data_IF_993095879406
#
_entry.id   IF_993095879406
#
_cell.length_a   1.000
_cell.length_b   1.000
_cell.length_c   1.000
_cell.angle_alpha   90.00
_cell.angle_beta   90.00
_cell.angle_gamma   90.00
#
_symmetry.space_group_name_H-M   'P 1'
#
loop_
_entity.id
_entity.type
_entity.pdbx_description
1 polymer ?
#
# COMPACT_ATOMS: atom_id res chain seq x y z
N UNK A 1 -58.59 -36.70 44.57
CA UNK A 1 -57.54 -36.90 43.39
C UNK A 1 -56.10 -35.53 43.20
N UNK A 2 -56.54 -35.08 43.86
CA UNK A 2 -55.60 -33.61 43.48
C UNK A 2 -54.36 -33.60 44.34
N UNK A 3 -53.77 -34.10 45.42
CA UNK A 3 -52.55 -34.20 45.80
C UNK A 3 -51.29 -34.84 45.09
N UNK A 4 -51.42 -36.04 43.91
CA UNK A 4 -50.14 -36.21 43.26
C UNK A 4 -50.29 -34.75 42.47
N UNK A 5 -50.80 -34.29 41.63
CA UNK A 5 -50.81 -33.17 40.84
C UNK A 5 -50.02 -31.68 41.25
N UNK A 6 -50.23 -31.78 42.30
CA UNK A 6 -49.58 -30.73 43.40
C UNK A 6 -47.83 -30.73 43.41
N UNK A 7 -47.72 -32.05 43.59
CA UNK A 7 -46.30 -32.28 43.53
C UNK A 7 -45.48 -32.17 42.44
N UNK A 8 -46.46 -32.73 41.18
CA UNK A 8 -45.85 -32.53 39.99
C UNK A 8 -45.78 -31.05 39.11
N UNK A 9 -46.68 -30.15 40.10
CA UNK A 9 -46.60 -28.67 39.40
C UNK A 9 -45.15 -28.18 40.27
N UNK A 10 -44.93 -28.42 41.89
CA UNK A 10 -43.82 -27.82 42.41
C UNK A 10 -42.55 -28.22 41.88
N UNK A 11 -42.44 -29.49 41.65
CA UNK A 11 -41.13 -30.12 40.81
C UNK A 11 -41.21 -29.49 39.37
N UNK A 12 -42.19 -29.00 38.75
CA UNK A 12 -42.12 -28.73 37.30
C UNK A 12 -41.66 -27.22 37.23
N UNK A 13 -42.38 -26.40 38.58
CA UNK A 13 -41.98 -25.05 38.74
C UNK A 13 -40.51 -24.64 38.99
N UNK A 14 -39.53 -25.65 40.00
CA UNK A 14 -38.27 -25.65 39.90
C UNK A 14 -37.85 -26.29 38.81
N UNK A 15 -37.69 -26.70 38.14
CA UNK A 15 -37.33 -27.59 36.98
C UNK A 15 -37.46 -26.42 36.15
N UNK A 16 -38.20 -25.92 35.93
CA UNK A 16 -38.81 -24.27 35.08
C UNK A 16 -37.62 -23.27 35.33
N UNK A 17 -37.27 -23.04 36.47
CA UNK A 17 -36.94 -22.03 37.42
C UNK A 17 -35.19 -22.16 36.58
N UNK A 18 -34.93 -23.23 37.11
CA UNK A 18 -33.27 -24.29 37.07
C UNK A 18 -33.11 -23.50 35.76
N UNK A 19 -33.66 -23.93 34.22
CA UNK A 19 -33.88 -24.22 33.17
C UNK A 19 -33.56 -22.38 32.47
N UNK A 20 -34.56 -21.46 32.89
CA UNK A 20 -34.83 -20.51 32.72
C UNK A 20 -33.19 -19.65 33.19
N UNK A 21 -32.77 -19.70 34.50
CA UNK A 21 -31.58 -19.46 34.99
C UNK A 21 -30.50 -20.04 33.83
N UNK A 22 -30.38 -21.19 33.43
CA UNK A 22 -29.27 -21.69 32.78
C UNK A 22 -29.46 -21.18 31.17
N UNK A 23 -30.76 -21.27 30.79
CA UNK A 23 -30.72 -20.47 29.45
C UNK A 23 -30.29 -19.36 29.52
N UNK A 24 -30.70 -17.92 30.56
CA UNK A 24 -30.45 -16.56 30.52
C UNK A 24 -28.87 -16.54 30.49
N UNK A 25 -28.58 -17.36 31.42
CA UNK A 25 -27.00 -17.06 31.49
C UNK A 25 -25.87 -17.72 30.27
N UNK A 26 -26.39 -18.52 29.52
CA UNK A 26 -25.77 -19.06 28.25
C UNK A 26 -26.18 -18.15 26.93
N UNK A 27 -27.45 -17.40 27.43
CA UNK A 27 -27.90 -16.25 25.98
C UNK A 27 -27.10 -15.01 26.09
N UNK A 28 -26.99 -14.64 27.83
CA UNK A 28 -25.43 -13.41 27.42
C UNK A 28 -24.51 -13.81 27.61
N UNK A 29 -23.90 -15.05 27.49
CA UNK A 29 -22.85 -15.37 26.93
C UNK A 29 -22.81 -15.14 25.33
N UNK A 30 -23.70 -15.74 24.78
CA UNK A 30 -23.75 -15.79 23.56
C UNK A 30 -23.89 -14.46 23.30
N UNK A 31 -24.32 -13.36 23.52
CA UNK A 31 -24.47 -11.86 23.04
C UNK A 31 -22.86 -11.49 23.68
N UNK A 32 -21.89 -12.13 24.54
CA UNK A 32 -20.72 -10.92 24.62
C UNK A 32 -19.54 -12.34 23.62
N UNK A 33 -20.20 -12.79 23.45
CA UNK A 33 -18.61 -14.03 22.22
C UNK A 33 -19.57 -12.97 21.24
N UNK A 34 -20.28 -12.66 20.48
CA UNK A 34 -20.96 -12.17 19.43
C UNK A 34 -20.11 -10.43 19.44
N UNK A 35 -20.28 -10.21 20.52
CA UNK A 35 -19.51 -8.33 20.57
C UNK A 35 -18.15 -8.75 20.05
N UNK A 36 -17.23 -9.30 20.90
CA UNK A 36 -16.21 -10.33 20.68
C UNK A 36 -15.75 -10.26 19.05
N UNK A 37 -16.72 -11.21 18.52
CA UNK A 37 -16.48 -11.71 17.24
C UNK A 37 -16.28 -10.42 16.47
N UNK A 38 -17.22 -9.56 16.57
CA UNK A 38 -17.54 -8.15 15.79
C UNK A 38 -16.37 -7.16 15.78
N UNK A 39 -15.91 -7.05 17.18
CA UNK A 39 -14.74 -6.31 17.47
C UNK A 39 -13.61 -6.83 16.54
N UNK A 40 -13.15 -8.28 16.95
CA UNK A 40 -12.14 -8.75 16.10
C UNK A 40 -12.05 -8.51 14.72
N UNK A 41 -13.10 -8.71 13.89
CA UNK A 41 -13.53 -8.77 12.32
C UNK A 41 -12.94 -7.13 12.17
N UNK A 42 -14.08 -6.22 12.65
CA UNK A 42 -13.28 -4.77 12.74
C UNK A 42 -11.74 -4.63 13.00
N UNK A 43 -10.89 -5.07 13.94
CA UNK A 43 -9.55 -4.64 13.99
C UNK A 43 -9.16 -5.54 12.81
N UNK A 44 -9.27 -6.25 12.45
CA UNK A 44 -9.14 -7.40 11.01
C UNK A 44 -9.43 -6.55 10.04
N UNK A 45 -10.56 -5.97 9.65
CA UNK A 45 -10.53 -5.19 8.69
C UNK A 45 -9.63 -3.83 8.45
N UNK A 46 -9.81 -3.03 10.02
CA UNK A 46 -8.27 -2.11 10.02
C UNK A 46 -7.25 -2.24 9.62
N UNK A 47 -6.55 -3.33 10.14
CA UNK A 47 -4.89 -3.87 10.18
C UNK A 47 -5.28 -3.84 8.19
N UNK A 48 -6.11 -4.87 7.96
CA UNK A 48 -5.83 -4.92 6.28
C UNK A 48 -6.23 -3.98 5.51
N UNK A 49 -6.57 -2.87 6.20
CA UNK A 49 -6.93 -1.28 5.37
C UNK A 49 -5.65 -0.77 5.80
N UNK A 50 -4.71 -0.55 6.93
CA UNK A 50 -3.79 0.11 7.33
C UNK A 50 -2.65 -0.35 6.91
N UNK A 51 -2.34 -2.13 6.47
CA UNK A 51 -1.27 -2.55 6.03
C UNK A 51 -1.60 -2.39 4.28
N UNK A 52 -2.59 -2.00 3.33
CA UNK A 52 -2.83 -1.80 1.79
C UNK A 52 -2.22 -0.59 1.69
N UNK A 53 -2.94 0.47 2.91
CA UNK A 53 -2.83 1.89 2.65
C UNK A 53 -1.13 2.05 2.81
N UNK A 54 -0.64 1.51 3.64
CA UNK A 54 0.98 1.31 3.74
C UNK A 54 1.40 1.28 2.50
N UNK A 55 1.39 0.11 2.31
CA UNK A 55 1.83 -0.34 0.82
C UNK A 55 2.01 0.54 -0.45
N UNK A 56 1.08 1.45 -0.53
CA UNK A 56 0.65 2.32 -1.42
C UNK A 56 1.29 3.55 -1.15
N UNK A 57 1.22 4.20 -0.08
CA UNK A 57 2.03 5.37 0.44
C UNK A 57 3.47 5.23 0.04
N UNK A 58 4.26 4.04 0.46
CA UNK A 58 5.38 3.96 -0.12
C UNK A 58 6.03 3.76 -1.34
N UNK A 59 4.84 3.45 -2.09
CA UNK A 59 5.26 3.32 -3.54
C UNK A 59 4.99 5.10 -3.78
N UNK A 60 4.27 5.47 -3.41
CA UNK A 60 4.19 7.47 -3.87
C UNK A 60 5.54 7.77 -3.23
N UNK A 61 5.79 7.40 -2.18
CA UNK A 61 7.29 7.89 -1.42
C UNK A 61 8.33 8.04 -2.26
N UNK A 62 8.24 6.74 -2.65
CA UNK A 62 9.59 5.82 -3.57
C UNK A 62 9.61 6.61 -4.77
N UNK A 63 8.42 7.34 -5.55
CA UNK A 63 8.02 8.08 -6.16
C UNK A 63 9.51 9.75 -6.88
N UNK A 64 10.00 9.76 -7.74
CA UNK A 64 10.94 11.10 -7.24
C UNK A 64 10.11 12.20 -7.49
N UNK A 65 10.33 12.96 -6.69
CA UNK A 65 9.68 14.87 -7.38
C UNK A 65 9.72 15.27 -8.81
N UNK A 66 10.32 14.58 -9.67
CA UNK A 66 10.31 15.00 -10.92
C UNK A 66 9.42 14.30 -11.78
N UNK A 67 8.84 13.29 -11.19
CA UNK A 67 8.18 12.49 -12.02
C UNK A 67 6.75 12.70 -11.55
N UNK A 68 6.20 13.85 -11.12
CA UNK A 68 5.12 14.44 -10.58
C UNK A 68 4.91 15.61 -12.12
N UNK A 69 5.65 15.59 -12.50
CA UNK A 69 5.72 16.43 -14.08
C UNK A 69 4.91 15.85 -15.22
N UNK A 70 3.59 16.50 -16.17
CA UNK A 70 3.72 15.36 -16.86
C UNK A 70 5.36 15.07 -17.76
N UNK A 71 6.21 15.83 -18.29
CA UNK A 71 7.49 15.40 -18.91
C UNK A 71 7.96 15.96 -17.87
N UNK A 72 9.03 15.28 -17.92
CA UNK A 72 10.41 15.56 -17.27
C UNK A 72 11.71 15.32 -17.95
N UNK A 73 12.85 15.97 -18.18
CA UNK A 73 14.57 15.86 -18.61
C UNK A 73 14.93 14.82 -17.63
N UNK A 74 15.39 13.48 -18.32
CA UNK A 74 16.11 12.79 -17.21
C UNK A 74 17.77 13.77 -16.93
N UNK A 75 18.71 13.50 -15.59
CA UNK A 75 19.64 13.88 -15.56
C UNK A 75 20.87 13.36 -16.07
N UNK A 76 20.45 12.53 -16.59
CA UNK A 76 21.99 11.68 -16.81
C UNK A 76 21.40 10.54 -18.05
N UNK A 77 21.15 11.35 -19.39
CA UNK A 77 20.99 11.01 -20.53
C UNK A 77 22.67 10.90 -21.15
N UNK A 78 22.93 10.31 -21.63
CA UNK A 78 24.09 9.69 -22.59
C UNK A 78 23.89 9.39 -23.99
N UNK A 79 24.54 10.04 -25.28
CA UNK A 79 24.53 9.62 -26.70
C UNK A 79 25.04 8.13 -26.66
N UNK A 80 24.42 7.59 -27.40
CA UNK A 80 24.62 5.83 -27.59
C UNK A 80 25.97 6.17 -28.51
N UNK A 81 26.54 7.16 -29.19
CA UNK A 81 27.54 7.44 -30.24
C UNK A 81 28.97 7.27 -29.41
N UNK A 82 28.33 8.96 -28.88
CA UNK A 82 30.00 9.37 -28.29
C UNK A 82 29.80 9.52 -26.67
N UNK A 83 29.45 8.49 -25.71
CA UNK A 83 28.94 9.15 -24.42
C UNK A 83 28.69 10.06 -24.12
N UNK A 84 28.24 10.96 -24.37
CA UNK A 84 28.49 12.69 -23.99
C UNK A 84 26.86 12.76 -23.19
N UNK A 85 27.19 13.70 -22.70
CA UNK A 85 26.40 13.96 -21.41
C UNK A 85 24.87 14.80 -22.58
N UNK A 86 23.93 14.62 -23.11
CA UNK A 86 22.91 15.55 -23.33
C UNK A 86 22.02 16.46 -21.96
N UNK A 87 22.50 17.84 -23.13
CA UNK A 87 21.85 19.01 -21.97
C UNK A 87 20.66 18.75 -21.70
N UNK A 88 20.17 19.21 -20.05
CA UNK A 88 19.20 19.01 -19.55
C UNK A 88 18.21 19.91 -20.69
N UNK A 89 17.13 18.89 -20.67
CA UNK A 89 15.56 20.43 -21.42
C UNK A 89 16.25 19.53 -22.70
N UNK A 90 16.82 19.21 -23.43
CA UNK A 90 16.70 18.58 -24.86
C UNK A 90 16.33 17.38 -25.11
N UNK A 91 16.06 16.46 -24.16
CA UNK A 91 15.02 15.29 -24.04
C UNK A 91 14.11 15.10 -23.08
N UNK A 92 12.43 15.27 -23.55
CA UNK A 92 11.72 14.83 -22.59
C UNK A 92 11.23 13.57 -22.80
N UNK A 93 11.33 13.00 -21.53
CA UNK A 93 10.65 11.78 -21.07
C UNK A 93 8.99 12.11 -20.60
N UNK A 94 7.94 11.31 -20.91
CA UNK A 94 6.71 11.42 -19.81
C UNK A 94 6.77 10.39 -18.83
N UNK A 95 5.59 11.22 -17.89
CA UNK A 95 5.91 10.40 -16.77
C UNK A 95 5.24 9.47 -16.43
N UNK A 96 5.63 8.93 -15.83
CA UNK A 96 5.16 7.17 -15.48
C UNK A 96 3.23 7.27 -15.14
N UNK A 97 3.07 8.98 -14.96
CA UNK A 97 1.31 9.19 -14.12
C UNK A 97 0.86 9.41 -15.50
N UNK A 98 1.36 9.38 -16.74
CA UNK A 98 0.70 9.67 -17.91
C UNK A 98 -0.05 8.29 -18.35
N UNK A 99 0.55 7.33 -17.84
CA UNK A 99 0.03 5.93 -18.31
C UNK A 99 -1.50 5.79 -17.22
N UNK A 100 -1.68 4.33 -17.35
CA UNK A 100 -2.99 3.72 -16.54
C UNK A 100 -2.42 4.17 -15.20
N UNK A 101 -3.70 5.23 -14.17
CA UNK A 101 -2.97 5.20 -13.34
C UNK A 101 -3.25 3.77 -12.02
N UNK A 102 -2.42 4.47 -11.28
CA UNK A 102 -2.75 2.56 -9.96
C UNK A 102 -4.34 2.68 -9.67
N UNK A 103 -4.54 1.53 -9.72
CA UNK A 103 -6.20 1.06 -9.16
C UNK A 103 -7.15 2.11 -8.26
N UNK A 104 -6.32 2.36 -7.36
CA UNK A 104 -6.73 2.80 -6.46
C UNK A 104 -6.68 4.55 -6.02
N UNK A 105 -5.90 4.96 -7.24
CA UNK A 105 -5.50 6.49 -7.51
C UNK A 105 -6.17 7.03 -8.65
N UNK A 106 -7.51 8.27 -8.12
CA UNK A 106 -8.67 8.55 -9.34
C UNK A 106 -7.32 9.63 -10.28
N UNK A 107 -6.58 10.34 -9.38
CA UNK A 107 -6.25 11.53 -9.84
C UNK A 107 -5.55 11.99 -8.83
N UNK A 108 -3.70 12.65 -9.60
CA UNK A 108 -2.69 13.13 -9.15
C UNK A 108 -2.70 14.12 -9.38
N UNK A 109 -2.93 15.66 -8.41
CA UNK A 109 -3.24 16.77 -8.54
C UNK A 109 -2.22 17.67 -7.66
N UNK A 110 -1.62 19.08 -8.46
CA UNK A 110 -1.07 19.58 -7.28
C UNK A 110 -2.26 21.03 -6.78
N UNK A 111 -2.12 21.55 -5.83
CA UNK A 111 -2.87 22.69 -5.90
C UNK A 111 -1.64 23.87 -5.57
N UNK A 112 -1.54 25.18 -6.63
CA UNK A 112 -0.71 26.28 -6.89
C UNK A 112 -1.70 27.68 -6.09
N UNK A 113 -1.11 28.16 -5.14
CA UNK A 113 -1.42 29.40 -4.60
C UNK A 113 -1.31 30.16 -5.91
N UNK A 114 -1.95 30.30 -6.58
CA UNK A 114 -2.33 31.63 -7.78
C UNK A 114 -3.03 32.95 -7.46
N UNK A 115 -2.60 33.52 -6.56
CA UNK A 115 -3.34 34.69 -6.06
C UNK A 115 -4.90 34.54 -5.52
N UNK A 116 -5.98 34.95 -6.19
CA UNK A 116 -7.70 34.70 -5.31
C UNK A 116 -7.71 33.83 -5.67
N UNK A 117 -7.51 32.87 -6.12
CA UNK A 117 -8.21 31.74 -6.79
C UNK A 117 -6.82 30.32 -6.98
N UNK A 118 -7.15 29.18 -6.12
CA UNK A 118 -6.06 28.36 -6.20
C UNK A 118 -6.24 27.81 -7.57
N UNK A 119 -4.74 27.32 -7.95
CA UNK A 119 -4.89 26.56 -9.80
C UNK A 119 -4.61 25.17 -9.38
N UNK A 120 -5.55 24.06 -9.84
CA UNK A 120 -5.44 22.88 -9.95
C UNK A 120 -4.89 22.71 -10.67
N UNK A 121 -3.74 21.88 -10.74
CA UNK A 121 -2.75 21.58 -12.14
C UNK A 121 -2.75 19.86 -12.14
N UNK A 122 -2.80 19.10 -13.22
CA UNK A 122 -2.69 17.59 -13.08
C UNK A 122 -1.60 17.21 -13.64
N UNK A 123 -0.57 16.17 -13.07
CA UNK A 123 -0.08 15.40 -14.48
C UNK A 123 -0.49 14.75 -15.07
N UNK A 124 -1.04 14.28 -15.21
CA UNK A 124 -2.48 14.02 -15.88
C UNK A 124 -2.81 14.10 -17.54
N UNK A 125 -2.99 15.63 -17.12
CA UNK A 125 -3.83 16.77 -18.09
C UNK A 125 -2.71 18.11 -18.26
N UNK A 126 -1.60 17.39 -19.06
CA UNK A 126 -0.73 18.20 -19.52
C UNK A 126 -1.60 19.11 -20.50
N UNK A 127 -0.64 21.03 -20.65
CA UNK A 127 -1.21 21.93 -21.23
C UNK A 127 -0.02 22.21 -22.04
N UNK A 128 -0.68 23.46 -22.81
CA UNK A 128 0.11 23.73 -24.18
C UNK A 128 0.62 22.94 -24.45
N UNK A 129 2.12 23.16 -25.31
CA UNK A 129 3.04 22.18 -26.09
C UNK A 129 3.01 21.05 -25.37
N UNK A 130 3.03 20.23 -24.20
CA UNK A 130 3.18 19.29 -23.41
C UNK A 130 2.08 18.38 -24.02
N UNK A 131 0.69 18.94 -23.83
CA UNK A 131 -0.04 18.24 -24.76
C UNK A 131 -0.05 17.94 -26.21
N UNK A 132 0.50 18.48 -27.25
CA UNK A 132 0.65 18.36 -28.22
C UNK A 132 1.79 17.42 -28.86
N UNK A 133 2.91 17.34 -27.78
CA UNK A 133 3.93 15.92 -27.55
C UNK A 133 3.12 15.01 -27.14
N UNK A 134 2.45 14.79 -25.40
CA UNK A 134 1.60 13.83 -25.50
C UNK A 134 0.61 13.21 -26.22
N UNK A 135 0.06 13.89 -27.02
CA UNK A 135 -0.95 13.43 -28.43
C UNK A 135 -0.26 13.01 -29.32
N UNK A 136 0.89 13.92 -29.86
CA UNK A 136 1.38 13.39 -30.93
C UNK A 136 2.57 12.24 -31.22
N UNK A 137 2.95 11.96 -29.84
CA UNK A 137 3.93 11.11 -29.80
C UNK A 137 3.82 9.31 -28.36
N UNK A 138 2.68 9.69 -27.49
CA UNK A 138 2.56 8.51 -26.98
C UNK A 138 1.02 8.07 -26.74
N UNK A 139 0.34 8.64 -28.03
CA UNK A 139 -0.90 8.13 -28.28
C UNK A 139 -2.19 7.89 -26.98
N UNK A 140 -2.05 8.90 -25.51
CA UNK A 140 -2.84 9.02 -24.24
C UNK A 140 -3.68 9.51 -24.38
N UNK A 141 -4.73 9.60 -25.94
CA UNK A 141 -6.00 10.60 -25.83
C UNK A 141 -7.19 10.08 -24.57
N UNK A 142 -7.11 8.48 -24.83
CA UNK A 142 -8.10 8.19 -23.82
C UNK A 142 -7.88 8.85 -22.51
N UNK A 143 -6.80 8.41 -21.35
CA UNK A 143 -6.34 8.54 -20.88
C UNK A 143 -6.58 9.89 -20.11
N UNK A 144 -6.40 11.09 -20.75
CA UNK A 144 -6.00 12.18 -20.96
C UNK A 144 -7.43 12.91 -20.70
N UNK A 145 -8.24 12.10 -21.90
CA UNK A 145 -9.77 12.75 -21.70
C UNK A 145 -10.27 12.33 -20.21
N UNK A 146 -10.51 11.17 -19.75
CA UNK A 146 -10.80 10.77 -18.54
C UNK A 146 -9.91 11.64 -17.25
N UNK A 147 -8.85 11.88 -17.13
CA UNK A 147 -7.85 12.58 -16.00
C UNK A 147 -8.76 14.21 -16.23
N UNK A 148 -9.11 14.47 -17.69
CA UNK A 148 -9.58 15.76 -17.53
C UNK A 148 -11.09 15.89 -16.94
N UNK A 149 -11.55 15.15 -17.47
CA UNK A 149 -13.41 15.20 -16.70
C UNK A 149 -12.93 14.32 -14.97
N UNK A 150 -11.93 14.03 -14.92
CA UNK A 150 -11.51 14.17 -12.80
C UNK A 150 -11.37 15.56 -12.71
N UNK A 151 -10.27 15.94 -13.30
CA UNK A 151 -10.09 17.12 -12.98
C UNK A 151 -10.94 18.22 -12.98
N UNK A 152 -11.90 18.38 -13.67
CA UNK A 152 -12.90 19.06 -13.70
C UNK A 152 -14.07 19.08 -12.80
N UNK A 153 -14.70 17.43 -12.35
CA UNK A 153 -14.89 16.96 -11.11
C UNK A 153 -14.60 17.92 -9.77
N UNK A 154 -13.17 17.35 -9.51
CA UNK A 154 -12.12 17.70 -8.47
C UNK A 154 -12.30 19.28 -8.73
N UNK A 155 -12.10 20.44 -9.55
CA UNK A 155 -12.66 21.79 -9.78
C UNK A 155 -13.87 22.41 -9.19
N UNK A 156 -14.93 21.30 -9.55
CA UNK A 156 -16.27 21.68 -8.97
C UNK A 156 -16.64 21.12 -7.09
N UNK A 157 -15.50 20.17 -6.78
CA UNK A 157 -15.67 20.02 -5.81
C UNK A 157 -15.78 21.72 -4.68
N UNK A 158 -13.60 21.69 -4.90
CA UNK A 158 -13.10 22.70 -4.44
C UNK A 158 -13.71 23.95 -4.60
N UNK A 159 -14.23 24.80 -5.83
CA UNK A 159 -15.45 25.74 -5.58
C UNK A 159 -16.71 25.97 -4.52
N UNK A 160 -16.75 24.59 -4.38
CA UNK A 160 -18.14 24.22 -3.83
C UNK A 160 -17.74 24.57 -2.30
N UNK A 161 -16.56 23.60 -2.04
CA UNK A 161 -16.15 23.74 -0.72
C UNK A 161 -14.67 24.24 -0.64
N UNK A 162 -14.75 25.71 -0.14
CA UNK A 162 -13.63 26.55 -0.01
C UNK A 162 -12.85 25.93 1.22
N UNK A 163 -13.63 25.74 2.09
CA UNK A 163 -12.57 25.28 3.65
C UNK A 163 -11.89 24.24 3.05
N UNK A 164 -11.46 23.16 1.61
CA UNK A 164 -10.46 22.30 1.85
C UNK A 164 -9.50 23.10 1.35
N UNK A 165 -9.43 24.26 0.81
CA UNK A 165 -8.18 24.69 0.06
C UNK A 165 -7.32 25.87 1.14
N UNK A 166 -8.24 26.26 2.22
CA UNK A 166 -7.63 27.18 2.99
C UNK A 166 -6.53 26.39 3.97
N UNK A 167 -5.15 26.46 3.19
CA UNK A 167 -4.06 26.30 4.36
C UNK A 167 -4.46 26.36 4.95
N UNK A 168 -4.03 25.96 6.86
CA UNK A 168 -4.33 25.73 7.77
C UNK A 168 -3.39 26.78 8.69
N UNK A 169 -3.10 28.27 7.58
CA UNK A 169 -2.73 29.79 8.41
C UNK A 169 -4.12 29.91 9.50
N UNK A 170 -3.62 29.93 10.76
CA UNK A 170 -3.52 30.36 11.84
C UNK A 170 -3.70 29.72 13.45
N UNK A 171 -2.19 28.99 13.38
CA UNK A 171 -1.94 27.91 14.80
C UNK A 171 -1.88 29.33 15.74
N UNK A 172 -2.89 30.22 15.87
CA UNK A 172 -2.88 30.56 17.20
C UNK A 172 -3.88 30.31 17.76
N UNK A 173 -3.39 29.27 18.82
CA UNK A 173 -4.15 27.96 19.94
C UNK A 173 -5.02 28.67 20.55
N UNK A 174 -6.49 28.61 20.11
CA UNK A 174 -7.62 28.35 21.41
C UNK A 174 -7.11 27.64 22.21
N UNK A 175 -6.05 27.68 22.82
CA UNK A 175 -5.78 26.57 24.40
C UNK A 175 -7.35 26.44 25.12
N UNK A 176 -8.50 25.26 25.33
CA UNK A 176 -9.11 25.36 25.96
C UNK A 176 -8.66 26.07 27.04
N UNK A 177 -9.25 26.35 27.91
CA UNK A 177 -9.11 26.99 29.05
C UNK A 177 -9.08 26.22 30.45
N UNK A 178 -7.94 26.11 31.06
CA UNK A 178 -7.76 25.72 32.85
C UNK A 178 -6.49 25.18 32.79
N UNK A 179 -5.47 25.22 33.22
CA UNK A 179 -4.74 25.16 34.41
C UNK A 179 -3.37 26.41 34.55
N UNK A 180 -3.18 26.67 35.97
CA UNK A 180 -2.37 27.94 35.88
C UNK A 180 -0.93 27.54 35.83
N UNK A 181 -0.57 28.68 36.06
CA UNK A 181 1.00 29.15 35.64
C UNK A 181 2.07 28.94 36.76
N UNK A 182 3.05 28.12 36.27
CA UNK A 182 4.21 28.31 36.30
C UNK A 182 5.46 28.81 36.13
N UNK A 183 6.02 29.97 36.50
CA UNK A 183 6.72 31.12 35.70
C UNK A 183 8.47 30.17 35.47
N UNK A 184 8.85 30.44 34.44
CA UNK A 184 10.02 30.47 34.07
C UNK A 184 11.07 31.40 32.88
N UNK A 185 11.48 32.36 33.84
CA UNK A 185 12.17 33.22 32.74
C UNK A 185 13.25 32.55 31.87
N UNK A 186 13.54 33.03 30.72
CA UNK A 186 15.17 32.11 30.49
C UNK A 186 15.36 32.78 29.20
N UNK A 187 15.46 34.31 29.55
CA UNK A 187 16.45 35.16 27.95
C UNK A 187 17.62 33.82 27.54
N UNK A 188 17.88 33.89 26.19
CA UNK A 188 18.82 33.81 25.57
C UNK A 188 19.48 33.86 24.05
N UNK A 189 19.47 34.58 23.37
CA UNK A 189 20.23 34.93 22.41
C UNK A 189 21.27 34.17 21.29
N UNK A 190 20.65 34.41 20.46
CA UNK A 190 21.69 33.50 19.23
C UNK A 190 22.63 32.63 19.28
N UNK A 191 22.29 31.84 17.97
CA UNK A 191 23.85 31.36 17.00
C UNK A 191 23.54 31.39 15.86
N UNK A 192 24.34 31.79 15.21
CA UNK A 192 24.44 31.86 13.41
C UNK A 192 25.26 30.33 13.22
N UNK A 193 24.61 30.23 11.68
CA UNK A 193 25.39 29.45 11.44
C UNK A 193 27.02 29.21 11.14
N UNK A 194 27.20 27.58 11.08
CA UNK A 194 28.60 27.33 10.32
C UNK A 194 28.35 25.55 10.47
N UNK A 195 29.14 24.93 9.21
CA UNK A 195 29.86 23.84 8.55
C UNK A 195 28.68 22.16 9.28
N UNK A 196 28.50 21.24 8.07
CA UNK A 196 29.42 21.42 6.68
C UNK A 196 30.89 20.73 7.03
N UNK A 197 30.52 19.11 8.03
CA UNK A 197 31.24 18.24 7.58
C UNK A 197 31.12 17.17 8.62
N UNK A 198 29.84 17.08 9.43
CA UNK A 198 29.87 15.95 10.44
C UNK A 198 28.69 15.64 10.38
N UNK A 199 27.87 15.70 9.57
CA UNK A 199 26.51 14.50 9.64
C UNK A 199 26.64 13.02 8.63
N UNK A 200 27.54 12.73 8.14
CA UNK A 200 27.95 11.36 7.91
C UNK A 200 27.69 10.08 8.99
N UNK A 201 28.39 10.55 10.30
CA UNK A 201 27.91 9.70 11.66
C UNK A 201 26.87 9.25 12.52
N UNK A 202 25.93 10.30 11.72
CA UNK A 202 24.63 10.43 12.90
C UNK A 202 24.10 9.57 12.10
N UNK A 203 23.46 9.41 10.91
CA UNK A 203 22.58 8.47 10.21
C UNK A 203 22.80 6.82 10.49
N UNK A 204 23.91 6.59 11.25
CA UNK A 204 23.68 5.15 11.45
C UNK A 204 23.39 5.05 12.90
N UNK A 205 23.18 5.48 13.62
CA UNK A 205 22.96 5.47 15.59
C UNK A 205 21.26 5.72 15.16
N UNK A 206 20.61 5.95 14.50
CA UNK A 206 19.06 6.29 14.82
C UNK A 206 18.05 5.80 14.20
N UNK A 207 18.24 4.26 13.95
CA UNK A 207 17.55 3.04 13.41
C UNK A 207 17.22 2.41 14.65
N UNK A 208 17.77 2.43 16.32
CA UNK A 208 17.59 1.83 16.83
C UNK A 208 16.26 2.41 18.31
N UNK A 209 15.94 3.28 18.12
CA UNK A 209 15.28 3.86 19.15
C UNK A 209 13.80 5.04 18.42
N UNK A 210 12.83 4.17 18.12
CA UNK A 210 11.56 4.74 18.73
C UNK A 210 10.74 3.70 19.53
N UNK A 211 11.07 3.74 20.53
CA UNK A 211 10.41 3.19 21.81
C UNK A 211 8.76 4.03 21.62
N UNK A 212 8.33 3.41 21.23
CA UNK A 212 6.13 3.63 21.93
C UNK A 212 6.25 3.61 23.28
N UNK A 213 5.96 4.75 23.79
CA UNK A 213 6.07 4.96 25.01
C UNK A 213 4.38 4.42 25.03
N UNK A 214 3.70 3.20 25.87
CA UNK A 214 2.60 2.95 26.46
C UNK A 214 2.83 3.38 27.83
N UNK A 215 1.58 3.60 28.38
CA UNK A 215 1.93 4.57 30.13
C UNK A 215 1.82 3.31 31.08
N UNK A 216 2.26 3.69 31.60
CA UNK A 216 2.99 2.47 32.84
C UNK A 216 1.99 2.43 33.50
N UNK A 217 2.04 0.49 33.63
CA UNK A 217 1.33 -0.07 34.24
C UNK A 217 2.37 -1.30 35.05
N UNK A 218 3.13 -0.96 35.73
CA UNK A 218 4.80 -1.58 36.10
C UNK A 218 4.39 -3.24 36.60
N UNK A 219 3.40 -3.62 36.36
CA UNK A 219 2.76 -5.11 37.65
C UNK A 219 2.86 -5.73 36.30
N UNK A 220 2.79 -5.43 34.81
CA UNK A 220 1.67 -6.73 34.13
C UNK A 220 3.42 -7.15 33.25
N UNK A 221 4.23 -6.74 32.89
CA UNK A 221 5.48 -7.11 32.16
C UNK A 221 6.17 -8.13 33.17
N UNK A 222 6.14 -8.40 34.80
CA UNK A 222 7.04 -9.31 35.11
C UNK A 222 5.85 -10.85 35.04
N UNK A 223 4.46 -10.68 35.23
CA UNK A 223 3.45 -12.20 34.75
C UNK A 223 3.62 -12.46 33.57
N UNK A 224 4.04 -11.50 32.10
CA UNK A 224 4.31 -11.99 30.66
C UNK A 224 5.91 -12.86 30.60
N UNK A 225 6.79 -12.20 31.11
CA UNK A 225 8.15 -12.68 30.79
C UNK A 225 8.01 -14.32 31.47
N UNK A 226 7.51 -14.54 32.77
CA UNK A 226 7.38 -15.76 33.82
C UNK A 226 6.35 -16.95 33.13
N UNK A 227 5.23 -16.24 31.93
CA UNK A 227 4.31 -17.19 31.22
C UNK A 227 5.34 -17.56 29.83
N UNK A 228 5.89 -16.44 29.30
CA UNK A 228 7.10 -16.54 28.43
C UNK A 228 8.24 -17.80 28.38
N UNK A 229 8.50 -18.10 29.90
CA UNK A 229 9.70 -18.67 30.37
C UNK A 229 8.55 -20.05 30.42
N UNK A 230 7.69 -20.38 31.15
CA UNK A 230 7.19 -21.53 31.35
C UNK A 230 6.52 -22.21 29.86
N UNK A 231 6.35 -20.73 28.37
CA UNK A 231 6.08 -21.80 26.85
C UNK A 231 7.28 -22.02 26.85
N UNK A 232 8.13 -21.70 27.13
CA UNK A 232 9.85 -22.15 26.56
C UNK A 232 10.36 -23.75 27.11
N UNK A 233 9.85 -23.55 28.58
CA UNK A 233 10.34 -24.73 28.93
C UNK A 233 9.36 -25.84 28.46
N UNK A 234 8.26 -25.74 28.43
CA UNK A 234 7.38 -27.26 27.84
C UNK A 234 7.63 -27.55 26.12
N UNK A 235 7.75 -26.02 25.58
CA UNK A 235 8.38 -26.76 24.16
C UNK A 235 9.52 -27.32 23.96
N UNK A 236 10.45 -27.30 24.77
CA UNK A 236 11.88 -27.73 24.80
C UNK A 236 11.68 -29.61 25.47
N UNK A 237 10.72 -29.91 26.45
CA UNK A 237 10.25 -30.86 26.84
C UNK A 237 9.58 -32.01 26.12
N UNK A 238 8.51 -31.16 25.27
CA UNK A 238 8.05 -31.46 23.81
C UNK A 238 9.27 -31.99 22.77
N UNK A 239 10.14 -31.19 22.29
CA UNK A 239 10.99 -31.35 21.59
C UNK A 239 12.08 -32.73 21.81
N UNK A 240 12.27 -32.89 22.74
CA UNK A 240 12.99 -34.01 23.99
C UNK A 240 12.25 -35.56 23.64
N UNK A 241 11.16 -34.73 23.85
CA UNK A 241 10.09 -36.37 23.84
C UNK A 241 10.18 -36.83 22.00
N UNK A 242 9.81 -35.79 21.26
CA UNK A 242 9.81 -36.08 19.98
C UNK A 242 10.81 -36.67 19.42
N UNK A 243 12.40 -36.51 20.03
CA UNK A 243 13.61 -37.20 19.34
C UNK A 243 13.63 -38.18 19.92
N UNK A 244 13.41 -38.39 20.96
CA UNK A 244 13.54 -40.41 21.53
C UNK A 244 12.53 -41.03 20.80
N UNK A 245 11.17 -40.98 20.16
CA UNK A 245 10.27 -41.31 19.68
C UNK A 245 10.97 -41.66 18.26
N UNK A 246 11.60 -40.76 17.75
CA UNK A 246 11.41 -40.70 16.24
C UNK A 246 13.12 -41.79 16.11
N UNK A 247 14.01 -41.80 17.44
CA UNK A 247 15.36 -42.55 17.06
C UNK A 247 14.41 -44.04 17.54
N UNK A 248 13.40 -44.22 18.47
CA UNK A 248 13.13 -45.69 18.49
C UNK A 248 12.05 -46.64 17.74
N UNK A 249 11.84 -45.45 16.62
CA UNK A 249 11.09 -46.26 15.27
C UNK A 249 11.88 -45.92 14.20
N UNK A 250 13.42 -45.74 14.29
CA UNK A 250 14.49 -45.87 13.08
C UNK A 250 14.80 -47.22 13.72
N UNK A 251 14.98 -47.64 14.72
CA UNK A 251 15.61 -48.82 15.21
C UNK A 251 14.91 -49.98 14.50
N UNK A 252 13.53 -50.20 14.37
CA UNK A 252 12.73 -50.99 14.57
C UNK A 252 12.37 -51.26 12.91
N UNK A 253 12.48 -50.69 11.96
CA UNK A 253 12.59 -50.80 10.63
C UNK A 253 13.87 -51.11 9.75
N UNK A 254 15.24 -50.43 10.47
CA UNK A 254 16.71 -51.06 9.84
C UNK A 254 16.48 -52.60 10.42
N UNK A 255 16.13 -53.24 11.15
CA UNK A 255 16.33 -54.88 11.50
C UNK A 255 14.57 -55.66 10.57
N UNK A 256 14.12 -55.05 10.01
CA UNK A 256 13.35 -55.57 9.29
C UNK A 256 13.45 -56.50 7.24
N UNK A 257 14.34 -54.99 7.13
CA UNK A 257 14.79 -55.11 5.67
C UNK A 257 15.74 -56.02 5.12
N UNK A 258 16.17 -56.98 5.92
CA UNK A 258 17.58 -57.74 5.95
C UNK A 258 17.63 -59.00 5.02
N UNK A 259 16.15 -59.70 4.78
CA UNK A 259 15.95 -61.16 4.89
C UNK A 259 15.40 -61.10 3.48
N UNK A 260 14.95 -60.14 2.25
CA UNK A 260 14.36 -60.56 1.35
C UNK A 260 14.77 -59.63 0.13
N UNK A 261 16.00 -60.45 -0.12
CA UNK A 261 17.06 -60.12 -1.59
C UNK A 261 17.23 -61.49 -2.19
N UNK A 262 16.91 -62.28 -2.63
CA UNK A 262 16.80 -63.16 -3.82
C UNK A 262 15.81 -63.24 -4.47
N UNK A 263 15.70 -62.53 -5.97
CA UNK A 263 15.64 -63.38 -6.75
C UNK A 263 15.02 -62.15 -7.74
N UNK A 264 15.75 -62.40 -9.29
CA UNK A 264 15.51 -61.25 -10.62
C UNK A 264 14.52 -61.83 -11.03
N UNK A 265 13.87 -60.87 -12.35
CA UNK A 265 14.62 -60.87 -13.49
C UNK A 265 14.64 -58.97 -14.41
N UNK A 266 15.22 -58.81 -14.71
CA UNK A 266 15.29 -57.87 -15.42
C UNK A 266 13.96 -57.47 -16.63
N UNK A 267 13.90 -56.08 -16.82
CA UNK A 267 13.20 -55.89 -17.90
C UNK A 267 13.67 -53.87 -18.22
N UNK A 268 14.08 -54.59 -19.61
CA UNK A 268 14.73 -53.13 -20.36
C UNK A 268 13.34 -52.32 -20.64
N UNK A 269 13.47 -50.82 -19.96
CA UNK A 269 12.78 -49.98 -20.37
C UNK A 269 13.76 -48.41 -20.31
N UNK A 270 13.58 -48.96 -22.11
CA UNK A 270 14.23 -47.09 -23.19
C UNK A 270 13.30 -46.15 -22.71
N UNK A 271 13.21 -45.21 -22.55
CA UNK A 271 12.75 -43.95 -22.55
C UNK A 271 13.01 -42.48 -22.84
N UNK A 272 13.15 -42.56 -24.51
CA UNK A 272 13.61 -41.34 -25.26
C UNK A 272 13.06 -39.87 -24.24
N UNK A 273 14.26 -39.45 -24.55
CA UNK A 273 13.98 -37.98 -24.12
C UNK A 273 13.70 -36.94 -25.17
N UNK A 274 11.91 -36.44 -25.38
CA UNK A 274 11.42 -36.35 -26.34
C UNK A 274 11.83 -34.21 -25.77
N UNK A 275 12.83 -33.92 -26.03
CA UNK A 275 13.30 -31.80 -26.49
C UNK A 275 12.69 -31.83 -27.96
N UNK A 276 11.04 -31.00 -27.65
CA UNK A 276 11.18 -30.34 -28.90
C UNK A 276 11.40 -29.01 -29.10
N UNK A 277 12.31 -28.86 -30.01
CA UNK A 277 12.60 -27.94 -30.74
C UNK A 277 11.88 -27.43 -31.85
N UNK A 278 11.72 -26.09 -31.89
CA UNK A 278 10.67 -25.48 -32.73
C UNK A 278 11.39 -24.67 -33.36
N UNK A 279 11.47 -25.07 -34.83
CA UNK A 279 12.74 -24.23 -35.84
C UNK A 279 11.75 -23.42 -36.33
N UNK A 280 11.42 -22.45 -36.36
CA UNK A 280 10.88 -21.43 -37.45
C UNK A 280 11.89 -20.84 -38.76
N UNK A 281 11.30 -21.38 -39.98
CA UNK A 281 11.77 -20.57 -40.86
C UNK A 281 12.38 -19.61 -41.40
N UNK A 282 13.27 -18.87 -41.68
CA UNK A 282 13.84 -17.93 -42.49
C UNK A 282 13.40 -18.02 -43.82
N UNK A 283 12.87 -17.44 -44.70
CA UNK A 283 12.07 -16.78 -46.18
C UNK A 283 11.47 -15.78 -45.93
N UNK A 284 11.83 -14.60 -46.83
CA UNK A 284 11.92 -13.81 -47.89
C UNK A 284 11.80 -12.60 -47.29
N UNK A 285 13.36 -12.06 -48.27
CA UNK A 285 13.38 -10.56 -48.64
C UNK A 285 12.36 -10.10 -49.91
N UNK A 286 11.96 -8.85 -49.61
CA UNK A 286 11.09 -8.35 -50.37
C UNK A 286 11.44 -6.78 -50.10
N UNK A 287 11.91 -6.02 -51.17
CA UNK A 287 11.49 -4.80 -51.22
C UNK A 287 10.25 -4.00 -51.37
N UNK A 288 10.11 -3.05 -50.39
CA UNK A 288 9.35 -1.89 -50.89
C UNK A 288 10.03 -0.87 -50.81
N UNK A 289 10.11 -0.15 -51.32
CA UNK A 289 10.23 1.19 -51.67
C UNK A 289 9.32 2.31 -50.66
N UNK A 290 10.55 2.84 -49.76
CA UNK A 290 10.16 4.45 -49.61
C UNK A 290 9.46 5.61 -50.37
N UNK A 291 8.38 5.31 -49.70
CA UNK A 291 7.48 6.81 -49.82
C UNK A 291 7.47 8.21 -48.77
N UNK A 292 8.25 8.87 -48.80
CA UNK A 292 7.96 10.13 -48.16
C UNK A 292 6.37 10.98 -48.39
N UNK A 293 5.63 11.37 -47.59
CA UNK A 293 4.70 12.20 -48.22
C UNK A 293 5.58 13.56 -47.81
N UNK A 294 5.73 14.51 -48.56
CA UNK A 294 6.39 16.22 -48.20
C UNK A 294 5.20 17.01 -47.43
N UNK A 295 5.55 18.11 -46.93
CA UNK A 295 4.38 18.46 -46.39
C UNK A 295 3.65 19.64 -47.47
N UNK A 296 2.28 19.97 -47.40
CA UNK A 296 2.12 21.31 -47.60
C UNK A 296 1.95 22.70 -46.92
N UNK A 297 3.17 23.46 -47.82
CA UNK A 297 3.18 25.11 -47.93
C UNK A 297 2.16 25.08 -48.63
N UNK A 298 1.27 26.25 -48.35
CA UNK A 298 0.33 27.29 -49.39
C UNK A 298 -0.08 28.41 -48.38
N UNK A 299 -0.39 29.54 -47.95
CA UNK A 299 -0.74 30.48 -47.56
C UNK A 299 -2.48 31.10 -47.55
N UNK A 300 -2.86 31.88 -46.95
CA UNK A 300 -4.75 32.56 -47.24
C UNK A 300 -5.19 32.57 -45.73
N UNK A 301 -5.06 34.11 -44.88
CA UNK A 301 -5.58 35.32 -45.25
C UNK A 301 -7.06 35.31 -45.00
N UNK A 302 -7.60 35.47 -43.83
CA UNK A 302 -8.84 36.36 -43.29
C UNK A 302 -10.10 35.66 -43.61
N UNK A 303 -11.01 35.65 -43.21
CA UNK A 303 -12.68 36.78 -42.57
C UNK A 303 -13.10 36.61 -41.57
N UNK A 304 -13.12 37.83 -41.22
CA UNK A 304 -14.19 38.03 -39.83
C UNK A 304 -16.02 37.82 -40.16
N UNK A 305 -16.54 37.25 -39.30
CA UNK A 305 -17.76 37.41 -39.40
C UNK A 305 -18.17 37.49 -38.15
N UNK A 306 -19.07 38.79 -37.44
CA UNK A 306 -19.64 38.79 -35.75
C UNK A 306 -20.98 38.12 -36.22
N UNK A 307 -21.87 38.18 -35.12
CA UNK A 307 -23.44 37.66 -35.23
C UNK A 307 -23.51 37.50 -33.94
N UNK A 308 -23.97 38.03 -33.04
CA UNK A 308 -25.00 38.84 -32.42
C UNK A 308 -26.62 37.93 -32.61
N UNK A 309 -27.01 37.61 -31.40
CA UNK A 309 -28.15 37.72 -31.00
C UNK A 309 -29.19 36.66 -31.77
N UNK A 310 -29.74 35.89 -30.35
CA UNK A 310 -31.12 35.75 -29.76
C UNK A 310 -31.38 35.17 -28.95
#
# INVERSE_FOLDING_TARGET
MIRPVLRWLLFALCLSLFLGAMLWVTRNTLTMENDRNLAEQQRLALWRMDSFASALLIRENARPPSQYQSFHSPEDLYTGKDNRAVEQGTALMPSPLLADPPEFVLLHFEIMPQGSSPMVCSPQVPVGQSYQLATTWYAVTPQIQHATERLGQLQTILTTHPQLTRKADDGKGDQPATSAPLSATGDRAGYKKESAAASTQAAQEQLAVQGIVLPADANQGMLDQRELRQRMSITTENAMTAKELGNATLTKNLVADSSSRRDAPSSVFTGDVQLSGGTIPMDKVGDSTSIVPAPPAGPGNTIILAGSAM
#
